data_IF_909009250543
#
_entry.id   IF_909009250543
#
_cell.length_a   1.000
_cell.length_b   1.000
_cell.length_c   1.000
_cell.angle_alpha   90.00
_cell.angle_beta   90.00
_cell.angle_gamma   90.00
#
_symmetry.space_group_name_H-M   'P 1'
#
loop_
_entity.id
_entity.type
_entity.pdbx_description
1 polymer ?
#
# COMPACT_ATOMS: atom_id res chain seq x y z
N UNK A 1 17.64 -24.07 -3.24
CA UNK A 1 17.21 -23.21 -3.05
C UNK A 1 17.47 -22.36 -2.92
N UNK A 2 17.86 -20.95 -3.87
CA UNK A 2 18.14 -19.90 -3.63
C UNK A 2 17.40 -19.32 -2.19
N UNK A 3 18.53 -18.62 -1.35
CA UNK A 3 17.98 -17.94 -0.55
C UNK A 3 17.17 -16.80 -0.74
N UNK A 4 15.79 -16.41 -0.20
CA UNK A 4 14.58 -15.73 -0.87
C UNK A 4 14.80 -14.13 -0.35
N UNK A 5 15.68 -13.68 -1.14
CA UNK A 5 16.11 -12.44 -0.66
C UNK A 5 15.11 -11.49 -0.35
N UNK A 6 14.34 -11.61 0.52
CA UNK A 6 13.13 -10.79 0.81
C UNK A 6 13.21 -9.44 0.83
N UNK A 7 13.22 -8.39 -0.56
CA UNK A 7 12.31 -6.92 -0.47
C UNK A 7 12.20 -6.55 0.81
N UNK A 8 13.01 -5.34 1.42
CA UNK A 8 12.42 -5.11 2.45
C UNK A 8 11.65 -3.95 1.94
N UNK A 9 11.43 -3.31 0.79
CA UNK A 9 10.23 -2.40 0.42
C UNK A 9 8.82 -3.33 0.37
N UNK A 10 8.70 -4.30 0.00
CA UNK A 10 7.74 -5.09 0.19
C UNK A 10 6.93 -5.17 1.75
N UNK A 11 8.02 -5.65 2.59
CA UNK A 11 7.56 -5.66 4.37
C UNK A 11 7.17 -4.35 4.61
N UNK A 12 8.18 -2.99 4.21
CA UNK A 12 7.64 -2.00 5.02
C UNK A 12 6.35 -1.16 4.53
N UNK A 13 6.02 -1.29 3.10
CA UNK A 13 5.06 -0.85 2.71
C UNK A 13 3.77 -1.87 3.05
N UNK A 14 3.93 -3.46 3.26
CA UNK A 14 2.38 -3.84 3.78
C UNK A 14 2.36 -3.00 5.17
N UNK A 15 3.44 -3.16 6.26
CA UNK A 15 3.47 -2.52 7.67
C UNK A 15 2.96 -0.93 7.66
N UNK A 16 3.26 -0.47 6.62
CA UNK A 16 2.79 1.33 6.16
C UNK A 16 1.29 1.33 6.17
N UNK A 17 0.80 0.71 4.80
CA UNK A 17 -0.75 0.14 4.78
C UNK A 17 -2.02 0.22 5.56
N UNK A 18 -0.85 -1.02 6.70
CA UNK A 18 -1.90 -1.85 8.16
C UNK A 18 -2.20 -0.50 9.14
N UNK A 19 -0.76 0.86 9.06
CA UNK A 19 -0.90 1.56 9.85
C UNK A 19 -2.03 2.95 10.12
N UNK A 20 -2.34 2.56 11.15
CA UNK A 20 -3.72 3.75 11.34
C UNK A 20 -3.92 5.04 10.79
N UNK A 21 -3.00 5.21 9.91
CA UNK A 21 -2.74 6.73 9.19
C UNK A 21 -3.43 6.58 7.90
N UNK A 22 -3.38 5.10 7.74
CA UNK A 22 -3.49 4.45 6.19
C UNK A 22 -4.71 3.59 5.93
N UNK A 23 -5.22 3.22 7.24
CA UNK A 23 -6.14 1.81 7.43
C UNK A 23 -7.42 2.79 6.88
N UNK A 24 -8.06 3.85 7.04
CA UNK A 24 -9.42 4.52 6.29
C UNK A 24 -8.93 4.28 5.07
N UNK A 25 -7.60 4.84 4.04
CA UNK A 25 -7.53 4.33 2.65
C UNK A 25 -7.23 3.10 2.01
N UNK A 26 -7.09 2.36 2.85
CA UNK A 26 -7.52 0.97 2.88
C UNK A 26 -8.90 0.56 2.82
N UNK A 27 -9.81 1.02 3.67
CA UNK A 27 -10.88 0.29 3.58
C UNK A 27 -11.83 1.08 2.28
N UNK A 28 -11.60 2.35 2.25
CA UNK A 28 -12.22 2.83 0.86
C UNK A 28 -12.03 1.83 -0.49
N UNK A 29 -10.80 1.50 -0.22
CA UNK A 29 -10.18 0.99 -1.92
C UNK A 29 -10.48 -0.31 -1.79
N UNK A 30 -10.42 -0.91 -0.61
CA UNK A 30 -11.07 -2.60 -0.70
C UNK A 30 -13.06 -2.09 -0.88
N UNK A 31 -13.41 -1.35 -0.57
CA UNK A 31 -14.84 -0.93 -0.67
C UNK A 31 -15.00 -0.79 -2.36
N UNK A 32 -14.47 -0.10 -2.79
CA UNK A 32 -14.04 0.40 -4.05
C UNK A 32 -14.02 -1.00 -5.07
N UNK A 33 -12.84 -1.54 -4.97
CA UNK A 33 -12.91 -2.79 -5.22
C UNK A 33 -13.88 -3.85 -5.66
N UNK A 34 -14.93 -3.61 -4.33
CA UNK A 34 -15.95 -4.39 -4.32
C UNK A 34 -17.31 -4.31 -5.51
N UNK A 35 -17.24 -2.77 -5.80
CA UNK A 35 -17.79 -2.34 -6.30
C UNK A 35 -17.73 -2.52 -7.77
N UNK A 36 -16.40 -1.94 -7.94
CA UNK A 36 -16.04 -1.89 -9.79
C UNK A 36 -16.03 -3.13 -10.54
N UNK A 37 -16.57 -4.66 -9.08
CA UNK A 37 -17.01 -5.87 -9.80
C UNK A 37 -18.28 -5.94 -10.61
N UNK A 38 -19.09 -4.92 -9.87
CA UNK A 38 -20.38 -4.82 -10.78
C UNK A 38 -20.61 -3.46 -11.57
N UNK A 39 -19.70 -2.95 -11.76
CA UNK A 39 -20.25 -0.98 -12.04
C UNK A 39 -18.52 -0.80 -13.28
N UNK A 40 -18.97 -0.08 -13.81
CA UNK A 40 -17.76 0.52 -14.71
C UNK A 40 -16.85 1.73 -13.76
N UNK A 41 -16.48 1.70 -12.32
CA UNK A 41 -16.08 2.92 -11.83
C UNK A 41 -14.38 2.61 -11.79
N UNK A 42 -13.91 3.37 -11.52
CA UNK A 42 -12.28 3.31 -11.89
C UNK A 42 -11.90 3.54 -9.89
N UNK A 43 -11.01 3.04 -9.36
CA UNK A 43 -10.63 2.59 -8.25
C UNK A 43 -9.77 3.12 -8.53
N UNK A 44 -8.97 3.86 -9.31
CA UNK A 44 -7.50 5.16 -9.24
C UNK A 44 -7.23 5.70 -7.91
N UNK A 45 -8.76 6.76 -7.73
CA UNK A 45 -8.39 7.87 -6.79
C UNK A 45 -8.09 7.00 -5.73
N UNK A 46 -8.65 6.20 -4.65
CA UNK A 46 -8.41 5.95 -3.86
C UNK A 46 -7.75 4.53 -3.77
N UNK A 47 -6.73 4.34 -5.17
CA UNK A 47 -5.54 3.58 -4.85
C UNK A 47 -4.28 4.31 -4.97
N UNK A 48 -4.37 5.76 -5.47
CA UNK A 48 -3.58 6.93 -5.58
C UNK A 48 -3.51 7.52 -4.00
N UNK A 49 -4.55 7.51 -3.23
CA UNK A 49 -4.91 8.40 -2.17
C UNK A 49 -4.31 7.05 -1.17
N UNK A 50 -4.03 5.87 -1.19
CA UNK A 50 -3.38 4.81 -0.28
C UNK A 50 -2.12 4.55 -0.66
N UNK A 51 -1.61 4.78 -1.40
CA UNK A 51 -0.19 5.22 -2.10
C UNK A 51 0.45 6.05 -1.79
N UNK A 52 -0.28 7.26 -2.16
CA UNK A 52 0.49 8.90 -0.86
C UNK A 52 0.59 8.13 0.44
N UNK A 53 -0.26 8.03 1.14
CA UNK A 53 -0.44 7.73 2.36
C UNK A 53 0.95 6.55 3.03
N UNK A 54 0.97 5.00 2.52
CA UNK A 54 1.81 4.35 2.36
C UNK A 54 3.26 4.92 2.16
N UNK A 55 3.74 5.51 0.43
CA UNK A 55 4.94 6.38 0.43
C UNK A 55 5.36 7.12 1.82
N UNK A 56 4.81 8.38 2.20
CA UNK A 56 5.09 8.97 3.40
C UNK A 56 5.52 8.20 4.35
N UNK A 57 4.79 6.99 4.57
CA UNK A 57 5.81 6.02 5.41
C UNK A 57 6.75 5.33 5.42
N UNK A 58 6.90 4.33 4.16
CA UNK A 58 7.75 3.90 3.77
C UNK A 58 9.45 4.79 2.78
N UNK A 59 8.92 6.19 2.76
CA UNK A 59 10.34 6.81 2.59
C UNK A 59 10.80 6.93 3.86
N UNK A 60 10.58 7.23 5.00
CA UNK A 60 11.02 7.39 5.99
C UNK A 60 12.15 6.33 6.83
N UNK A 61 11.73 5.17 6.52
CA UNK A 61 12.47 3.41 6.84
C UNK A 61 13.21 3.19 6.11
N UNK A 62 12.70 2.73 4.00
CA UNK A 62 13.47 2.10 3.25
C UNK A 62 15.12 2.51 2.91
N UNK A 63 15.45 3.28 2.81
CA UNK A 63 16.19 4.18 2.76
C UNK A 63 17.73 3.57 3.60
N UNK A 64 17.18 3.19 5.00
CA UNK A 64 17.82 2.28 6.07
C UNK A 64 18.22 1.59 5.69
N UNK A 65 17.37 0.49 4.65
CA UNK A 65 17.94 -1.38 4.38
C UNK A 65 18.55 -1.10 2.92
N UNK A 66 18.55 -0.03 2.41
CA UNK A 66 19.39 0.18 1.01
C UNK A 66 20.43 0.81 1.44
N UNK A 67 21.53 0.14 0.54
CA UNK A 67 23.18 -0.05 0.42
C UNK A 67 24.05 0.68 -0.71
#
# INVERSE_FOLDING_TARGET
>A
MSEELVDPQTVIREECKQSSSCRSFLEKYEACDLRQSKTNESCEEEFIDLLECADKCVASQLFKHLK
#
